data_IF_298521756425
#
_entry.id   IF_298521756425
#
_cell.length_a   1.000
_cell.length_b   1.000
_cell.length_c   1.000
_cell.angle_alpha   90.00
_cell.angle_beta   90.00
_cell.angle_gamma   90.00
#
_symmetry.space_group_name_H-M   'P 1'
#
loop_
_entity.id
_entity.type
_entity.pdbx_description
1 polymer ?
#
# COMPACT_ATOMS: atom_id res chain seq x y z
N UNK A 1 -34.13 -28.19 37.45
CA UNK A 1 -34.44 -29.18 36.77
C UNK A 1 -34.36 -28.57 35.10
N UNK A 2 -33.07 -28.89 34.81
CA UNK A 2 -33.15 -28.64 33.27
C UNK A 2 -34.20 -29.57 31.94
N UNK A 3 -34.68 -28.51 31.05
CA UNK A 3 -35.52 -29.38 30.28
C UNK A 3 -34.66 -30.27 29.52
N UNK A 4 -35.34 -31.35 28.86
CA UNK A 4 -34.68 -32.00 27.76
C UNK A 4 -34.08 -31.57 26.30
N UNK A 5 -34.19 -30.62 26.35
CA UNK A 5 -34.12 -29.90 25.18
C UNK A 5 -32.99 -29.06 25.27
N UNK A 6 -32.59 -28.61 26.49
CA UNK A 6 -30.94 -27.89 26.98
C UNK A 6 -30.06 -29.25 26.69
N UNK A 7 -29.89 -30.27 27.07
CA UNK A 7 -29.22 -31.53 26.79
C UNK A 7 -28.88 -31.84 25.02
N UNK A 8 -29.77 -31.35 24.10
CA UNK A 8 -29.41 -31.78 22.87
C UNK A 8 -28.71 -30.43 22.46
N UNK A 9 -29.08 -29.30 22.37
CA UNK A 9 -28.43 -27.70 22.08
C UNK A 9 -27.40 -27.64 22.99
N UNK A 10 -26.39 -27.90 22.51
CA UNK A 10 -25.20 -27.54 23.44
C UNK A 10 -25.04 -26.33 23.10
N UNK A 11 -25.38 -25.66 24.10
CA UNK A 11 -25.02 -24.07 23.98
C UNK A 11 -23.99 -24.06 25.57
N UNK A 12 -22.80 -23.55 24.93
CA UNK A 12 -21.84 -23.37 25.87
C UNK A 12 -21.40 -21.93 26.23
N UNK A 13 -22.86 -21.05 27.54
CA UNK A 13 -22.95 -19.85 27.49
C UNK A 13 -21.98 -19.41 28.40
N UNK A 14 -20.95 -19.40 28.26
CA UNK A 14 -19.70 -18.15 29.02
C UNK A 14 -18.68 -17.50 28.19
N UNK A 15 -19.00 -16.49 28.05
CA UNK A 15 -17.73 -15.42 27.60
C UNK A 15 -18.25 -14.14 28.35
N UNK A 16 -18.27 -14.27 29.62
CA UNK A 16 -18.31 -12.81 30.62
C UNK A 16 -16.82 -12.74 31.36
N UNK A 17 -15.72 -11.53 30.78
CA UNK A 17 -14.60 -11.06 30.57
C UNK A 17 -15.12 -10.11 32.09
N UNK A 18 -15.43 -10.14 33.15
CA UNK A 18 -15.39 -9.56 34.24
C UNK A 18 -13.86 -9.23 34.66
N UNK A 19 -13.45 -7.68 34.46
CA UNK A 19 -12.40 -7.43 34.93
C UNK A 19 -12.73 -7.60 36.51
N UNK A 20 -11.89 -8.22 37.08
CA UNK A 20 -11.57 -7.59 38.60
C UNK A 20 -10.18 -8.04 39.13
N UNK A 21 -9.67 -7.08 39.33
CA UNK A 21 -8.09 -6.67 40.38
C UNK A 21 -7.92 -7.57 41.72
N UNK A 22 -6.60 -8.70 41.43
CA UNK A 22 -6.38 -9.47 42.54
C UNK A 22 -5.00 -9.29 42.54
N UNK A 23 -4.10 -8.89 43.33
CA UNK A 23 -2.63 -9.05 44.14
C UNK A 23 -2.41 -10.13 44.15
N UNK A 24 -1.16 -10.34 43.86
CA UNK A 24 -0.31 -11.46 44.48
C UNK A 24 0.99 -11.42 43.97
N UNK A 25 2.11 -11.09 44.68
CA UNK A 25 3.69 -10.98 44.62
C UNK A 25 3.97 -11.73 44.23
N UNK A 26 5.34 -12.33 43.46
CA UNK A 26 6.89 -12.78 44.20
C UNK A 26 8.04 -12.10 43.48
N UNK A 27 8.51 -11.78 44.52
CA UNK A 27 9.93 -11.23 44.69
C UNK A 27 11.00 -11.97 43.56
N UNK A 28 11.86 -11.94 43.03
CA UNK A 28 13.60 -11.97 42.88
C UNK A 28 14.75 -11.43 41.92
N UNK A 29 15.77 -10.10 42.84
CA UNK A 29 16.81 -10.14 42.63
C UNK A 29 17.18 -9.15 41.68
N UNK A 30 17.04 -8.04 42.13
CA UNK A 30 18.77 -7.10 42.26
C UNK A 30 19.41 -6.97 41.17
N UNK A 31 19.71 -5.56 40.85
CA UNK A 31 21.11 -4.83 40.46
C UNK A 31 20.60 -3.59 40.13
N UNK A 32 21.01 -2.49 41.43
CA UNK A 32 21.36 -1.36 41.72
C UNK A 32 21.81 -0.56 40.17
N UNK A 33 21.88 0.62 40.25
CA UNK A 33 22.63 1.71 40.24
C UNK A 33 21.99 3.30 40.10
N UNK A 34 21.94 4.03 41.31
CA UNK A 34 21.30 5.61 41.28
C UNK A 34 21.69 6.79 40.18
N UNK A 35 21.10 7.70 40.16
CA UNK A 35 21.35 8.98 39.47
C UNK A 35 21.36 9.67 37.87
N UNK A 36 20.35 10.59 37.52
CA UNK A 36 20.55 11.79 38.29
C UNK A 36 18.98 12.22 37.44
N UNK A 37 18.32 13.33 38.28
CA UNK A 37 17.17 14.03 37.76
C UNK A 37 17.41 14.95 36.47
N UNK A 38 16.23 14.56 35.27
CA UNK A 38 16.33 15.23 33.68
C UNK A 38 15.77 16.66 34.35
N UNK A 39 16.29 17.96 33.84
CA UNK A 39 15.60 19.10 33.75
C UNK A 39 14.83 19.00 31.92
N UNK A 40 13.85 19.57 32.25
CA UNK A 40 12.99 20.01 30.75
C UNK A 40 13.84 20.95 29.85
N UNK A 41 13.95 20.13 28.43
CA UNK A 41 14.01 21.11 27.53
C UNK A 41 13.41 20.25 26.12
N UNK A 42 12.57 21.55 25.59
CA UNK A 42 11.35 21.06 24.59
C UNK A 42 12.42 20.89 23.62
N UNK A 43 11.92 19.92 22.34
CA UNK A 43 12.35 19.75 21.24
C UNK A 43 11.37 19.29 19.91
N UNK A 44 10.85 19.77 18.82
CA UNK A 44 9.66 19.10 18.22
C UNK A 44 9.80 18.06 17.11
N UNK A 45 8.25 17.41 17.65
CA UNK A 45 8.27 16.14 16.65
C UNK A 45 8.55 15.68 15.69
N UNK A 46 9.44 14.80 15.63
CA UNK A 46 10.35 14.36 14.34
C UNK A 46 9.00 13.38 13.72
N UNK A 47 8.71 13.90 12.64
CA UNK A 47 7.52 13.14 11.78
C UNK A 47 7.96 11.44 11.60
N UNK A 48 7.18 10.58 11.91
CA UNK A 48 8.06 9.31 12.03
C UNK A 48 8.12 9.24 10.52
N UNK A 49 9.44 8.66 9.88
CA UNK A 49 9.91 8.11 8.62
C UNK A 49 9.40 6.52 8.87
N UNK A 50 8.29 6.29 8.14
CA UNK A 50 8.00 4.94 8.00
C UNK A 50 8.85 4.34 7.04
N UNK A 51 9.63 3.87 8.14
CA UNK A 51 10.70 2.34 7.79
C UNK A 51 10.17 1.21 7.30
N UNK A 52 11.10 1.14 6.19
CA UNK A 52 10.45 -0.06 5.42
C UNK A 52 10.62 -1.53 6.64
N UNK A 53 9.62 -1.57 7.10
CA UNK A 53 9.36 -3.01 8.04
C UNK A 53 9.60 -4.34 7.65
N UNK A 54 10.83 -5.01 8.15
CA UNK A 54 11.25 -5.56 7.88
C UNK A 54 10.43 -6.91 7.82
N UNK A 55 10.17 -7.88 7.11
CA UNK A 55 9.43 -8.97 6.83
C UNK A 55 9.23 -9.79 8.26
N UNK A 56 8.60 -9.44 9.41
CA UNK A 56 8.78 -10.79 10.68
C UNK A 56 8.88 -12.07 10.99
N UNK A 57 8.46 -12.45 9.09
CA UNK A 57 8.30 -14.13 8.95
C UNK A 57 6.44 -13.91 9.70
N UNK A 58 5.64 -13.43 10.30
CA UNK A 58 4.30 -13.80 10.04
C UNK A 58 3.45 -13.01 9.05
N UNK A 59 3.09 -14.14 8.06
CA UNK A 59 2.07 -13.86 7.14
C UNK A 59 1.07 -13.11 7.91
N UNK A 60 0.64 -11.81 8.61
CA UNK A 60 -0.46 -11.30 8.89
C UNK A 60 -1.41 -10.52 8.18
N UNK A 61 -1.10 -10.43 6.80
CA UNK A 61 -1.39 -9.72 5.15
C UNK A 61 -2.63 -10.69 4.47
N UNK A 62 -2.45 -11.46 4.86
CA UNK A 62 -3.06 -12.75 3.66
C UNK A 62 -3.86 -13.90 4.56
N UNK A 63 -5.32 -14.48 3.56
CA UNK A 63 -5.37 -15.41 4.64
C UNK A 63 -6.62 -14.98 5.74
N UNK A 64 -7.11 -15.84 6.51
CA UNK A 64 -7.46 -16.06 8.08
C UNK A 64 -7.08 -14.87 8.84
N UNK A 65 -5.71 -14.97 8.96
CA UNK A 65 -5.28 -13.98 9.89
C UNK A 65 -5.12 -12.40 9.39
N UNK A 66 -5.28 -12.42 8.09
CA UNK A 66 -4.98 -10.64 7.13
C UNK A 66 -6.95 -10.00 7.62
N UNK A 67 -7.39 -11.23 7.74
CA UNK A 67 -8.95 -10.80 8.01
C UNK A 67 -9.26 -10.37 9.32
N UNK A 68 -8.75 -11.36 10.08
CA UNK A 68 -8.82 -11.13 11.35
C UNK A 68 -8.22 -9.76 12.10
N UNK A 69 -6.46 -9.33 11.47
CA UNK A 69 -6.59 -7.95 11.90
C UNK A 69 -7.15 -6.58 11.02
N UNK A 70 -7.61 -7.10 9.87
CA UNK A 70 -8.40 -5.95 9.14
C UNK A 70 -9.28 -5.43 9.92
N UNK A 71 -10.44 -6.44 10.54
CA UNK A 71 -11.62 -6.17 10.97
C UNK A 71 -11.16 -5.57 12.58
N UNK A 72 -9.91 -6.20 13.45
CA UNK A 72 -9.56 -5.80 14.42
C UNK A 72 -9.18 -3.67 14.62
N UNK A 73 -8.44 -3.86 13.65
CA UNK A 73 -8.14 -2.23 12.88
C UNK A 73 -9.21 -1.29 12.63
N UNK A 74 -10.57 -2.14 11.58
CA UNK A 74 -11.96 -1.51 11.46
C UNK A 74 -12.61 -1.47 12.88
N UNK A 75 -12.58 -2.00 13.45
CA UNK A 75 -13.29 -1.76 15.10
C UNK A 75 -12.78 -0.72 15.90
N UNK A 76 -11.02 -0.73 15.54
CA UNK A 76 -10.33 0.34 16.24
C UNK A 76 -10.52 1.68 15.87
N UNK A 77 -10.40 1.52 14.55
CA UNK A 77 -11.28 3.37 13.78
C UNK A 77 -12.05 3.42 14.43
N UNK A 78 -13.63 2.69 14.14
CA UNK A 78 -15.10 2.82 14.43
C UNK A 78 -15.10 3.40 15.91
N UNK A 79 -14.57 3.12 16.45
CA UNK A 79 -14.43 3.66 18.40
C UNK A 79 -13.73 4.53 18.55
N UNK A 80 -12.67 4.84 17.73
CA UNK A 80 -11.87 6.46 17.46
C UNK A 80 -12.59 7.35 17.42
N UNK A 81 -13.67 7.20 15.98
CA UNK A 81 -14.66 8.10 15.87
C UNK A 81 -15.68 8.32 16.35
N UNK A 82 -15.77 7.49 16.81
CA UNK A 82 -17.12 7.57 17.43
C UNK A 82 -17.03 8.28 19.39
N UNK A 83 -15.76 7.92 19.15
CA UNK A 83 -15.14 9.32 20.64
C UNK A 83 -15.00 10.44 20.12
N UNK A 84 -14.48 10.49 19.07
CA UNK A 84 -14.41 11.75 18.06
C UNK A 84 -15.27 12.24 18.51
N UNK A 85 -16.64 12.12 17.78
CA UNK A 85 -18.06 12.07 17.60
C UNK A 85 -18.40 12.63 19.46
N UNK A 86 -17.94 11.94 19.83
CA UNK A 86 -18.68 11.93 21.26
C UNK A 86 -17.85 13.55 22.06
N UNK A 87 -16.55 13.86 21.50
CA UNK A 87 -15.74 15.11 22.08
C UNK A 87 -16.24 15.70 21.38
N UNK A 88 -16.74 16.03 19.98
CA UNK A 88 -17.44 17.43 19.04
C UNK A 88 -18.72 17.68 20.26
N UNK A 89 -19.65 16.48 20.00
CA UNK A 89 -20.84 16.83 20.83
C UNK A 89 -20.94 17.71 21.81
N UNK A 90 -19.84 17.16 23.08
CA UNK A 90 -19.90 17.56 23.93
C UNK A 90 -19.62 18.88 23.98
N UNK A 91 -18.49 19.60 23.21
CA UNK A 91 -17.92 20.67 23.08
C UNK A 91 -18.96 21.73 22.45
N UNK A 92 -19.91 21.23 21.20
CA UNK A 92 -20.79 22.17 20.45
C UNK A 92 -22.36 22.70 21.83
N UNK A 93 -22.38 21.02 22.63
CA UNK A 93 -23.44 21.61 23.88
C UNK A 93 -22.79 22.08 24.70
N UNK A 94 -21.48 22.12 24.92
CA UNK A 94 -20.97 23.52 25.70
C UNK A 94 -20.74 24.20 25.54
N UNK A 95 -21.14 24.94 24.23
CA UNK A 95 -20.73 26.06 23.02
C UNK A 95 -22.57 26.35 22.86
N UNK A 96 -22.77 25.85 22.95
CA UNK A 96 -24.56 26.62 22.73
C UNK A 96 -25.82 26.23 24.15
N UNK A 97 -24.72 26.03 25.42
CA UNK A 97 -25.36 25.77 26.52
C UNK A 97 -25.57 27.46 27.22
N UNK A 98 -24.76 28.25 26.47
CA UNK A 98 -25.11 29.86 26.94
C UNK A 98 -26.49 30.22 25.93
N UNK A 99 -27.33 29.53 25.46
CA UNK A 99 -28.33 30.00 25.01
C UNK A 99 -29.96 28.71 25.42
N UNK A 100 -30.89 29.11 25.94
CA UNK A 100 -31.55 28.12 26.41
C UNK A 100 -32.08 26.31 25.14
N UNK A 101 -32.25 25.73 26.01
CA UNK A 101 -32.23 24.30 25.65
C UNK A 101 -33.93 24.39 25.26
N UNK A 102 -33.99 24.02 23.72
CA UNK A 102 -34.84 24.15 23.59
C UNK A 102 -35.58 22.15 23.23
N UNK A 103 -36.87 21.80 23.04
CA UNK A 103 -37.74 20.49 22.81
C UNK A 103 -37.41 19.38 21.47
N UNK A 104 -36.56 20.08 20.57
CA UNK A 104 -36.25 19.59 19.05
C UNK A 104 -35.26 18.76 19.34
N UNK A 105 -34.21 18.84 20.30
CA UNK A 105 -33.25 18.63 20.58
C UNK A 105 -33.13 16.89 21.30
N UNK A 106 -34.03 16.88 22.25
CA UNK A 106 -34.27 16.05 22.45
C UNK A 106 -35.26 14.67 21.60
N UNK A 107 -35.32 14.96 20.45
CA UNK A 107 -36.43 14.51 19.36
C UNK A 107 -35.41 14.10 18.20
N UNK A 108 -34.01 14.47 18.34
CA UNK A 108 -33.35 14.39 16.88
C UNK A 108 -32.34 13.07 17.28
N UNK A 109 -32.50 13.12 18.71
CA UNK A 109 -31.30 12.04 19.16
C UNK A 109 -32.56 10.90 19.25
N UNK A 110 -33.50 10.66 19.53
CA UNK A 110 -34.45 9.92 19.52
C UNK A 110 -34.28 8.84 17.73
N UNK A 111 -34.86 9.75 16.98
CA UNK A 111 -34.61 9.57 15.55
C UNK A 111 -33.52 8.78 15.40
N UNK A 112 -32.09 9.17 15.64
CA UNK A 112 -31.16 8.16 15.39
C UNK A 112 -30.32 6.80 16.54
N UNK A 113 -31.21 6.82 17.23
CA UNK A 113 -31.56 5.84 18.38
C UNK A 113 -32.27 4.59 17.77
N UNK A 114 -33.41 4.89 16.97
CA UNK A 114 -34.90 4.13 16.78
C UNK A 114 -34.58 3.62 15.51
N UNK A 115 -33.64 3.87 14.29
CA UNK A 115 -33.65 3.44 12.83
C UNK A 115 -32.65 2.63 12.62
N UNK A 116 -32.52 1.01 13.27
CA UNK A 116 -31.72 -0.22 12.32
C UNK A 116 -31.57 0.11 11.03
N UNK A 117 -32.40 0.71 10.15
CA UNK A 117 -32.02 0.61 8.77
C UNK A 117 -30.73 2.19 8.56
N UNK A 118 -31.31 2.72 9.24
CA UNK A 118 -30.08 4.10 9.16
C UNK A 118 -28.73 3.54 9.88
N UNK A 119 -28.82 2.68 11.10
CA UNK A 119 -27.91 1.99 11.68
C UNK A 119 -27.14 0.96 10.76
N UNK A 120 -27.78 0.17 9.75
CA UNK A 120 -27.21 -0.65 8.86
C UNK A 120 -26.57 0.11 7.17
N UNK A 121 -27.24 1.47 7.00
CA UNK A 121 -26.38 2.28 6.30
C UNK A 121 -25.29 2.77 6.62
N UNK A 122 -25.58 3.30 7.39
CA UNK A 122 -24.07 4.23 7.68
C UNK A 122 -22.96 2.80 8.31
N UNK A 123 -23.12 1.86 8.75
CA UNK A 123 -21.89 0.58 8.77
C UNK A 123 -21.95 0.06 7.59
N UNK A 124 -22.58 0.07 6.19
CA UNK A 124 -22.12 -0.05 4.94
C UNK A 124 -21.10 1.00 4.49
N UNK A 125 -21.75 2.19 4.88
CA UNK A 125 -21.05 3.21 4.28
C UNK A 125 -19.57 2.80 4.83
N UNK A 126 -19.51 3.36 6.00
CA UNK A 126 -18.20 2.97 6.91
C UNK A 126 -17.31 2.04 6.00
N UNK A 127 -18.08 0.82 6.61
CA UNK A 127 -17.28 -0.46 5.49
C UNK A 127 -16.78 -0.33 4.09
N UNK A 128 -17.37 0.51 3.41
CA UNK A 128 -16.92 0.79 1.99
C UNK A 128 -15.40 1.74 2.48
N UNK A 129 -15.63 2.64 3.06
CA UNK A 129 -15.01 3.62 3.25
C UNK A 129 -13.53 2.97 4.06
N UNK A 130 -13.67 2.08 4.44
CA UNK A 130 -12.53 1.51 4.86
C UNK A 130 -11.51 0.80 4.37
N UNK A 131 -12.82 -0.22 3.39
CA UNK A 131 -11.73 -0.80 2.19
C UNK A 131 -11.21 0.03 1.24
N UNK A 132 -12.01 1.15 0.95
CA UNK A 132 -11.37 2.48 0.00
C UNK A 132 -9.79 2.77 1.13
N UNK A 133 -9.70 2.95 2.12
CA UNK A 133 -9.18 3.44 2.96
C UNK A 133 -7.67 2.59 2.84
N UNK A 134 -7.84 1.26 2.87
CA UNK A 134 -6.78 0.20 3.17
C UNK A 134 -6.24 0.26 1.84
N UNK A 135 -6.93 0.22 0.70
CA UNK A 135 -6.68 0.11 -0.96
C UNK A 135 -5.78 1.19 -1.34
N UNK A 136 -6.23 2.18 -0.70
CA UNK A 136 -5.51 3.86 -1.06
C UNK A 136 -3.87 3.61 -0.32
N UNK A 137 -4.02 3.52 0.75
CA UNK A 137 -2.53 3.00 1.94
C UNK A 137 -1.53 1.79 1.15
N UNK A 138 -2.07 0.76 0.66
CA UNK A 138 -1.42 0.21 -0.19
C UNK A 138 -0.57 0.40 -1.18
N UNK A 139 -1.84 1.16 -1.93
CA UNK A 139 -1.32 1.89 -3.62
C UNK A 139 -0.15 2.94 -3.32
N UNK A 140 -0.26 4.12 -2.26
CA UNK A 140 0.34 5.03 -1.80
C UNK A 140 1.82 4.98 -1.22
N UNK A 141 2.09 2.91 -0.44
CA UNK A 141 3.15 2.56 -0.14
C UNK A 141 4.06 2.53 -0.93
N UNK A 142 3.91 2.26 -2.47
CA UNK A 142 4.36 1.83 -3.67
C UNK A 142 4.59 2.67 -4.35
N UNK A 143 4.41 3.93 -4.12
CA UNK A 143 4.25 5.39 -5.25
C UNK A 143 5.56 6.57 -4.72
N UNK A 144 6.60 6.02 -4.19
CA UNK A 144 7.42 7.04 -3.43
C UNK A 144 8.35 7.74 -4.51
N UNK A 145 8.90 7.19 -5.48
CA UNK A 145 9.94 7.49 -6.08
C UNK A 145 8.88 8.36 -7.98
N UNK A 146 9.49 8.62 -8.41
CA UNK A 146 9.16 9.01 -9.68
C UNK A 146 10.78 9.55 -10.66
N UNK A 147 10.47 8.67 -12.02
CA UNK A 147 11.72 8.81 -12.82
C UNK A 147 11.46 9.48 -13.97
N UNK A 148 9.99 9.51 -14.18
CA UNK A 148 9.56 9.73 -15.83
C UNK A 148 9.99 10.32 -16.79
N UNK A 149 11.44 9.19 -17.22
CA UNK A 149 12.65 9.31 -18.29
C UNK A 149 13.16 8.18 -18.69
N UNK A 150 13.60 7.88 -19.89
CA UNK A 150 14.47 6.52 -20.09
C UNK A 150 16.40 7.24 -19.67
N UNK A 151 16.90 6.47 -18.92
CA UNK A 151 18.12 6.68 -18.06
C UNK A 151 19.37 6.20 -19.07
N UNK A 152 19.99 7.01 -19.90
CA UNK A 152 21.34 6.02 -20.54
C UNK A 152 22.12 6.01 -19.61
N UNK A 153 22.66 4.22 -19.56
CA UNK A 153 23.82 4.24 -18.72
C UNK A 153 25.45 4.37 -19.73
N UNK A 154 26.07 4.92 -19.37
CA UNK A 154 27.21 4.84 -20.31
C UNK A 154 28.50 3.90 -19.97
N UNK A 155 28.43 3.83 -18.56
CA UNK A 155 29.18 2.53 -17.78
C UNK A 155 28.98 1.82 -16.92
N UNK A 156 29.73 0.13 -16.68
CA UNK A 156 29.19 -0.24 -16.15
C UNK A 156 28.82 -0.28 -14.45
N UNK A 157 29.90 0.47 -14.02
CA UNK A 157 29.58 1.29 -12.40
C UNK A 157 28.45 1.96 -12.41
N UNK A 158 28.08 2.18 -13.65
CA UNK A 158 26.45 3.13 -13.07
C UNK A 158 25.71 2.48 -13.59
N UNK A 159 25.35 1.19 -14.25
CA UNK A 159 24.52 0.08 -14.67
C UNK A 159 24.85 -0.87 -12.79
N UNK A 160 25.46 -1.18 -12.19
CA UNK A 160 25.39 -1.57 -10.70
C UNK A 160 24.63 -0.47 -10.00
N UNK A 161 24.94 0.61 -9.63
CA UNK A 161 24.74 1.48 -9.32
C UNK A 161 23.43 1.88 -9.44
N UNK A 162 23.02 1.40 -10.56
CA UNK A 162 21.27 1.85 -11.10
C UNK A 162 20.74 0.83 -10.32
N UNK A 163 20.99 -0.38 -10.05
CA UNK A 163 20.63 -1.53 -9.23
C UNK A 163 19.89 -1.58 -8.06
N UNK A 164 21.66 -1.60 -7.87
CA UNK A 164 22.06 -1.60 -5.78
C UNK A 164 21.71 -0.78 -4.98
N UNK A 165 21.71 0.45 -6.09
CA UNK A 165 21.69 1.86 -5.56
C UNK A 165 20.27 2.70 -4.87
N UNK A 166 19.19 1.60 -5.68
CA UNK A 166 17.91 2.30 -5.68
C UNK A 166 17.20 1.27 -4.91
N UNK A 167 15.75 1.81 -4.66
CA UNK A 167 15.57 1.38 -3.39
C UNK A 167 14.81 0.08 -3.89
N UNK A 168 14.66 -0.56 -2.67
CA UNK A 168 13.82 -2.30 -3.12
C UNK A 168 12.65 -2.38 -3.71
N UNK A 169 11.61 -1.30 -3.14
CA UNK A 169 10.30 -1.50 -4.00
C UNK A 169 10.17 -1.04 -5.17
N UNK A 170 10.96 0.05 -6.07
CA UNK A 170 11.41 0.45 -7.20
C UNK A 170 11.72 -1.44 -8.29
N UNK A 171 10.80 -1.25 -9.13
CA UNK A 171 11.02 -2.09 -10.35
C UNK A 171 12.05 -0.83 -11.37
N UNK A 172 12.87 -1.52 -12.06
CA UNK A 172 13.93 -1.30 -12.71
C UNK A 172 14.10 -2.05 -14.06
N UNK A 173 13.80 -1.48 -15.14
CA UNK A 173 13.66 -1.97 -16.28
C UNK A 173 15.00 -1.52 -17.33
N UNK A 174 16.20 -2.32 -17.34
CA UNK A 174 17.25 -2.34 -18.56
C UNK A 174 17.26 -2.71 -19.66
N UNK A 175 16.82 -1.83 -20.75
CA UNK A 175 17.29 -2.33 -22.38
C UNK A 175 18.67 -2.78 -22.47
N UNK A 176 19.34 -3.77 -22.62
CA UNK A 176 20.82 -3.76 -23.02
C UNK A 176 20.23 -3.88 -24.79
N UNK A 177 20.70 -2.77 -25.55
CA UNK A 177 20.74 -2.76 -27.07
C UNK A 177 21.97 -2.44 -27.65
N UNK A 178 22.18 -2.48 -29.24
CA UNK A 178 23.13 -2.24 -30.48
C UNK A 178 22.27 -0.97 -31.27
N UNK A 179 23.52 -0.19 -31.59
CA UNK A 179 22.89 0.36 -32.64
C UNK A 179 22.26 0.25 -34.19
N UNK A 180 23.06 -0.64 -34.45
CA UNK A 180 23.02 -1.36 -36.22
C UNK A 180 21.69 -2.27 -36.06
N UNK A 181 20.75 -2.55 -35.31
CA UNK A 181 19.87 -3.22 -34.91
C UNK A 181 18.23 -2.23 -34.72
N UNK A 182 17.81 -2.48 -36.13
CA UNK A 182 16.05 -2.11 -36.31
C UNK A 182 15.20 -2.28 -34.84
N UNK A 183 15.38 -3.63 -34.52
CA UNK A 183 14.73 -3.91 -33.44
C UNK A 183 14.55 -2.92 -31.81
N UNK A 184 16.16 -2.51 -31.75
CA UNK A 184 16.51 -1.96 -30.51
C UNK A 184 16.08 -0.42 -30.73
N UNK A 185 16.18 0.13 -31.94
CA UNK A 185 15.64 1.54 -31.99
C UNK A 185 14.05 1.64 -31.57
N UNK A 186 13.47 1.14 -32.10
CA UNK A 186 11.95 0.35 -32.16
C UNK A 186 11.94 0.33 -30.71
N UNK A 187 12.46 -0.20 -29.83
CA UNK A 187 12.38 -0.81 -28.25
C UNK A 187 12.50 0.54 -27.50
N UNK A 188 14.06 0.99 -27.81
CA UNK A 188 13.94 2.77 -27.78
C UNK A 188 12.73 3.95 -27.73
N UNK A 189 12.91 3.74 -28.63
CA UNK A 189 11.04 4.56 -28.82
C UNK A 189 9.97 4.71 -27.68
N UNK A 190 10.05 3.07 -27.98
CA UNK A 190 8.76 2.81 -26.73
C UNK A 190 9.01 2.93 -25.25
N UNK A 191 9.93 2.34 -24.81
CA UNK A 191 10.38 2.95 -23.65
C UNK A 191 10.61 4.06 -23.75
N UNK A 192 10.65 4.85 -24.39
CA UNK A 192 10.77 6.68 -24.06
C UNK A 192 8.95 7.18 -23.28
N UNK A 193 8.22 6.44 -24.35
CA UNK A 193 6.82 7.08 -24.37
C UNK A 193 6.49 5.67 -22.81
N UNK A 194 6.55 4.38 -22.44
CA UNK A 194 6.30 3.89 -21.41
C UNK A 194 7.29 4.54 -19.96
N UNK A 195 8.15 5.57 -20.56
CA UNK A 195 9.13 6.02 -19.08
C UNK A 195 7.93 7.14 -18.66
N UNK A 196 7.34 7.77 -19.31
CA UNK A 196 6.55 8.95 -19.33
C UNK A 196 5.35 8.16 -18.37
N UNK A 197 4.52 7.26 -18.85
CA UNK A 197 3.20 6.47 -18.13
C UNK A 197 3.46 6.00 -17.12
N UNK A 198 5.01 5.33 -17.41
CA UNK A 198 5.40 4.73 -15.25
C UNK A 198 6.40 5.95 -14.80
N UNK A 199 5.78 6.70 -14.37
CA UNK A 199 7.12 7.79 -13.54
C UNK A 199 7.53 6.61 -12.46
N UNK A 200 6.91 5.99 -12.03
CA UNK A 200 7.39 5.15 -10.56
C UNK A 200 7.60 3.75 -11.17
N UNK A 201 8.24 3.81 -12.41
CA UNK A 201 9.01 2.66 -12.93
C UNK A 201 10.61 2.55 -13.52
N UNK A 202 11.60 2.71 -12.92
CA UNK A 202 12.83 3.08 -13.38
C UNK A 202 13.55 2.33 -14.76
N UNK A 203 13.51 2.84 -15.90
CA UNK A 203 13.79 2.65 -17.66
C UNK A 203 15.01 3.12 -17.64
N UNK A 204 15.77 2.16 -17.86
CA UNK A 204 16.97 2.81 -18.21
C UNK A 204 17.98 2.03 -19.65
N UNK A 205 18.74 2.65 -20.39
CA UNK A 205 19.29 1.88 -21.80
C UNK A 205 20.87 1.67 -21.62
N UNK A 206 21.40 0.93 -21.91
CA UNK A 206 22.75 0.59 -21.97
C UNK A 206 23.10 -0.37 -23.03
N UNK A 207 24.91 0.15 -24.08
CA UNK A 207 24.71 -0.07 -24.76
C UNK A 207 25.19 -1.73 -24.59
N UNK A 208 25.40 -2.72 -25.31
CA UNK A 208 25.94 -4.28 -25.13
C UNK A 208 27.66 -3.89 -25.39
N UNK A 209 27.86 -3.39 -25.48
CA UNK A 209 29.44 -3.39 -25.77
C UNK A 209 30.11 -3.01 -24.23
N UNK A 210 29.21 -1.43 -23.50
CA UNK A 210 29.34 -1.25 -22.35
C UNK A 210 29.52 -2.41 -21.18
N UNK A 211 28.45 -3.33 -21.12
CA UNK A 211 28.00 -4.26 -20.02
C UNK A 211 28.90 -5.58 -20.24
N UNK A 212 30.04 -6.05 -20.97
CA UNK A 212 30.83 -6.61 -21.34
C UNK A 212 30.36 -7.98 -21.39
N UNK A 213 28.96 -8.17 -22.42
CA UNK A 213 28.64 -9.66 -23.12
C UNK A 213 29.04 -9.68 -23.85
N UNK A 214 28.85 -11.17 -23.99
CA UNK A 214 29.72 -12.02 -25.37
C UNK A 214 29.36 -11.42 -26.79
N UNK A 215 30.39 -11.90 -27.59
CA UNK A 215 29.86 -11.30 -29.33
C UNK A 215 29.10 -11.72 -29.42
N UNK A 216 28.44 -13.20 -28.96
CA UNK A 216 27.80 -13.42 -29.86
C UNK A 216 25.96 -13.18 -29.48
N UNK A 217 25.88 -12.98 -27.87
CA UNK A 217 24.96 -12.14 -27.90
C UNK A 217 25.02 -10.72 -28.40
N UNK A 218 25.60 -9.98 -28.39
CA UNK A 218 25.63 -8.53 -29.52
C UNK A 218 24.84 -9.13 -30.73
N UNK A 219 25.17 -10.08 -31.69
CA UNK A 219 24.50 -9.89 -32.70
C UNK A 219 22.71 -10.82 -32.52
N UNK A 220 22.83 -11.91 -31.70
CA UNK A 220 21.71 -12.72 -31.79
C UNK A 220 20.56 -12.23 -30.27
N UNK A 221 21.47 -11.98 -29.27
CA UNK A 221 20.73 -11.92 -27.98
C UNK A 221 19.89 -10.64 -27.94
N UNK A 222 20.16 -9.43 -28.85
CA UNK A 222 19.86 -7.76 -28.68
C UNK A 222 18.48 -7.91 -29.47
N UNK A 223 17.61 -6.82 -29.23
CA UNK A 223 17.18 -6.37 -28.21
C UNK A 223 17.47 -7.07 -27.23
N UNK A 224 17.15 -6.91 -25.58
CA UNK A 224 17.14 -7.45 -24.43
C UNK A 224 17.20 -6.94 -23.57
N UNK A 225 15.69 -7.18 -22.37
CA UNK A 225 15.33 -6.44 -21.71
C UNK A 225 15.52 -7.46 -20.30
N UNK A 226 16.13 -6.57 -19.32
CA UNK A 226 16.57 -7.26 -18.00
C UNK A 226 15.40 -6.40 -16.75
N UNK A 227 15.07 -6.93 -15.82
CA UNK A 227 14.06 -6.85 -14.88
C UNK A 227 14.53 -6.87 -13.77
N UNK A 228 14.87 -5.38 -12.83
CA UNK A 228 15.16 -6.22 -11.39
C UNK A 228 14.12 -5.35 -11.14
N UNK A 229 14.06 -6.29 -9.67
CA UNK A 229 13.26 -5.30 -7.62
C UNK A 229 14.31 -5.64 -6.80
N UNK A 230 14.69 -4.91 -5.44
CA UNK A 230 15.15 -5.49 -4.74
C UNK A 230 16.76 -5.85 -5.01
N UNK A 231 17.37 -5.69 -5.97
CA UNK A 231 18.63 -6.21 -6.44
C UNK A 231 19.12 -7.98 -7.23
N UNK A 232 17.33 -8.30 -7.29
CA UNK A 232 17.58 -9.49 -7.74
C UNK A 232 16.73 -9.50 -9.39
N UNK A 233 17.29 -10.15 -9.87
CA UNK A 233 16.87 -9.92 -11.49
C UNK A 233 15.07 -10.94 -11.43
N UNK A 234 14.10 -10.36 -11.70
CA UNK A 234 12.64 -10.90 -11.66
C UNK A 234 12.12 -11.08 -13.89
N UNK A 235 12.67 -10.32 -14.23
CA UNK A 235 12.70 -11.07 -16.08
C UNK A 235 13.93 -10.61 -16.73
N UNK A 236 14.01 -11.71 -17.24
CA UNK A 236 15.23 -11.62 -18.68
C UNK A 236 15.00 -12.55 -19.55
N UNK A 237 14.68 -11.16 -20.77
CA UNK A 237 14.00 -11.81 -21.91
C UNK A 237 14.92 -11.25 -23.17
N UNK A 238 15.74 -12.48 -23.60
CA UNK A 238 16.56 -12.24 -24.81
C UNK A 238 15.88 -12.45 -26.29
N UNK A 239 16.67 -11.26 -27.14
CA UNK A 239 16.06 -11.42 -28.49
C UNK A 239 14.50 -11.14 -28.62
N UNK A 240 13.79 -10.02 -27.73
CA UNK A 240 12.10 -9.26 -27.35
C UNK A 240 11.49 -9.71 -28.91
N UNK A 241 12.28 -9.14 -30.07
CA UNK A 241 11.62 -9.21 -31.40
C UNK A 241 10.78 -10.53 -31.55
N UNK A 242 11.40 -11.75 -31.12
CA UNK A 242 11.15 -12.95 -31.55
C UNK A 242 9.47 -13.04 -30.93
N UNK A 243 9.45 -12.45 -29.71
CA UNK A 243 7.95 -12.63 -29.19
C UNK A 243 7.42 -11.84 -29.56
N UNK A 244 7.57 -10.39 -29.66
CA UNK A 244 6.95 -9.32 -30.04
C UNK A 244 6.77 -9.27 -31.64
N UNK A 245 7.64 -9.68 -32.81
CA UNK A 245 7.71 -9.38 -34.04
C UNK A 245 8.65 -8.30 -34.34
N UNK A 246 8.68 -8.16 -35.50
CA UNK A 246 9.74 -7.46 -36.51
C UNK A 246 8.73 -5.56 -36.06
N UNK A 247 7.91 -5.42 -35.87
CA UNK A 247 6.69 -4.60 -36.20
C UNK A 247 6.07 -4.32 -34.90
N UNK A 248 6.45 -3.79 -33.79
CA UNK A 248 5.86 -3.43 -32.43
C UNK A 248 5.49 -1.97 -31.81
N UNK A 249 4.66 -1.55 -31.09
CA UNK A 249 4.81 -0.24 -30.29
C UNK A 249 4.72 -0.72 -28.78
N UNK A 250 4.87 0.62 -28.45
CA UNK A 250 4.81 1.05 -27.12
C UNK A 250 3.69 0.00 -26.05
N UNK A 251 2.45 -0.02 -26.62
CA UNK A 251 1.30 -0.93 -26.06
C UNK A 251 1.40 -2.63 -26.43
N UNK A 252 2.62 -3.09 -27.00
CA UNK A 252 2.61 -4.42 -26.80
C UNK A 252 4.03 -4.25 -25.90
N UNK A 253 4.61 -3.22 -25.74
CA UNK A 253 5.48 -4.04 -24.80
C UNK A 253 5.09 -3.49 -23.69
N UNK A 254 3.94 -2.44 -23.58
CA UNK A 254 3.26 -2.88 -22.33
C UNK A 254 2.44 -3.84 -22.14
N UNK A 255 1.61 -4.64 -22.84
CA UNK A 255 1.18 -5.32 -22.68
C UNK A 255 2.47 -6.71 -21.98
N UNK A 256 3.13 -6.83 -23.01
CA UNK A 256 4.11 -8.10 -22.27
C UNK A 256 4.55 -8.22 -21.21
N UNK A 257 5.00 -6.50 -20.72
CA UNK A 257 5.52 -6.34 -18.98
C UNK A 257 4.45 -6.82 -18.06
N UNK A 258 2.99 -6.06 -18.61
CA UNK A 258 2.00 -6.26 -17.42
C UNK A 258 1.60 -8.26 -17.90
N UNK A 259 1.66 -8.83 -18.20
CA UNK A 259 1.52 -10.17 -18.77
C UNK A 259 2.19 -10.69 -18.04
N UNK A 260 3.63 -10.28 -18.11
CA UNK A 260 4.59 -10.71 -16.98
C UNK A 260 4.86 -10.22 -15.48
N UNK A 261 3.58 -9.62 -15.20
CA UNK A 261 3.50 -9.21 -13.89
C UNK A 261 4.66 -8.57 -13.47
N UNK A 262 5.17 -7.71 -14.17
CA UNK A 262 6.81 -6.21 -14.23
C UNK A 262 6.27 -5.19 -14.06
N UNK A 263 4.54 -5.20 -14.32
CA UNK A 263 4.54 -3.95 -14.47
C UNK A 263 2.78 -3.73 -13.87
N UNK A 264 2.38 -2.47 -13.27
CA UNK A 264 1.00 -2.57 -12.81
C UNK A 264 0.19 -2.90 -13.70
N UNK A 265 -0.85 -3.33 -14.34
CA UNK A 265 -2.07 -2.78 -15.10
C UNK A 265 -2.73 -1.71 -14.38
N UNK A 266 -3.10 -0.58 -15.63
CA UNK A 266 -3.75 0.77 -14.89
C UNK A 266 -5.42 0.37 -14.74
N UNK A 267 -5.54 -0.59 -15.42
CA UNK A 267 -7.05 -1.16 -16.06
C UNK A 267 -7.53 -1.91 -14.76
N UNK A 268 -6.20 -3.30 -13.89
CA UNK A 268 -6.85 -3.38 -12.93
C UNK A 268 -6.97 -2.62 -11.85
N UNK A 269 -7.37 -1.27 -11.86
CA UNK A 269 -7.66 -0.78 -10.64
C UNK A 269 -9.12 -0.96 -10.11
N UNK A 270 -9.11 -1.44 -8.74
CA UNK A 270 -10.68 -1.79 -8.00
C UNK A 270 -11.47 -0.88 -8.36
N UNK A 271 -12.66 -1.00 -9.05
CA UNK A 271 -13.83 -0.18 -8.97
C UNK A 271 -14.09 0.84 -7.98
N UNK A 272 -13.73 0.27 -6.86
CA UNK A 272 -14.13 0.83 -5.46
C UNK A 272 -13.00 2.27 -5.35
N UNK A 273 -11.95 2.26 -6.31
CA UNK A 273 -11.16 3.33 -6.42
C UNK A 273 -11.65 4.14 -7.02
N UNK A 274 -11.82 3.80 -8.55
CA UNK A 274 -12.07 4.63 -9.96
C UNK A 274 -13.22 5.41 -9.49
N UNK A 275 -14.06 5.13 -8.78
CA UNK A 275 -15.38 6.28 -8.60
C UNK A 275 -15.24 7.26 -7.65
N UNK A 276 -14.45 7.90 -7.93
CA UNK A 276 -14.06 9.20 -7.66
C UNK A 276 -12.95 10.52 -8.14
N UNK A 277 -13.04 10.13 -9.48
CA UNK A 277 -12.67 11.19 -10.45
C UNK A 277 -13.51 11.81 -11.19
N UNK A 278 -14.93 10.97 -11.29
CA UNK A 278 -15.33 11.51 -12.22
C UNK A 278 -16.95 12.89 -11.60
N UNK A 279 -16.71 13.10 -10.34
CA UNK A 279 -18.10 13.48 -9.36
C UNK A 279 -17.32 15.27 -8.92
N UNK A 280 -15.96 15.33 -9.89
CA UNK A 280 -15.67 16.78 -9.61
C UNK A 280 -15.69 17.98 -10.93
N UNK A 281 -16.82 17.41 -11.67
CA UNK A 281 -16.55 18.04 -13.49
C UNK A 281 -17.88 18.17 -13.52
N UNK A 282 -19.20 18.72 -12.69
CA UNK A 282 -20.07 19.61 -13.48
C UNK A 282 -20.79 20.44 -12.03
N UNK A 283 -20.25 21.73 -11.68
CA UNK A 283 -20.61 22.90 -11.24
C UNK A 283 -20.40 24.12 -11.74
N UNK A 284 -20.74 24.49 -13.48
CA UNK A 284 -20.07 25.73 -13.91
C UNK A 284 -21.48 26.67 -14.75
#
# INVERSE_FOLDING_TARGET
MATLEDKILGEKSQYYCSSSSEDEGNDSASSDNEGEASNAYDMPAKQPSMDFSEWDGTSSNTGPKGVIRDWQRFKQIENEKRAEQEKERIELMKKLTLTCRSTLDDEREKMLETDPEFAELMADEFLLAYQKQRMREMIAKAEKLRFGSVINLEDAEQYLKAIDGEDKSVTIIIHIYQKDVPGCTAMNGCLINLAQEYPFVKFCRILASVVGVSKHFKKEGVPALLVYKGGQIIGNFVHITNTLGDDFYASDVESFLIEHGLLRDKNCVPSIIQSNEDDDSDSD
#
